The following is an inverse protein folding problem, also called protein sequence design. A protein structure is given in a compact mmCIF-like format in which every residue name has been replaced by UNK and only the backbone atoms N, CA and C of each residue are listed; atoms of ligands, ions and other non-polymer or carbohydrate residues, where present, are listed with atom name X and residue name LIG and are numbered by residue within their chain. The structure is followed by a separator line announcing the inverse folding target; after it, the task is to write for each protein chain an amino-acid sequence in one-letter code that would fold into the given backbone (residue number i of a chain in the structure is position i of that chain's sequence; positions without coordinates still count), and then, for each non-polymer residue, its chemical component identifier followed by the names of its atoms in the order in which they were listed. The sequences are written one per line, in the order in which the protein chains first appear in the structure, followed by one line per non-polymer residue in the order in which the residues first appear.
data_IF_747940983568
#
_entry.id   IF_747940983568
#
_cell.length_a   1.000
_cell.length_b   1.000
_cell.length_c   1.000
_cell.angle_alpha   90.00
_cell.angle_beta   90.00
_cell.angle_gamma   90.00
#
_symmetry.space_group_name_H-M   'P 1'
#
loop_
_entity.id
_entity.type
_entity.pdbx_description
1 polymer ?
#
# COMPACT_ATOMS: atom_id res chain seq x y z
N UNK A 1 14.28 -20.58 -6.12
CA UNK A 1 14.21 -19.88 -7.34
C UNK A 1 13.38 -19.40 -7.89
N UNK A 2 12.36 -19.68 -6.90
CA UNK A 2 11.00 -18.56 -7.42
C UNK A 2 10.67 -17.58 -6.71
N UNK A 3 11.45 -16.32 -6.46
CA UNK A 3 11.35 -15.51 -6.49
C UNK A 3 11.96 -14.41 -7.39
N UNK A 4 12.85 -14.87 -7.86
CA UNK A 4 13.77 -13.87 -8.64
C UNK A 4 13.54 -13.64 -10.33
N UNK A 5 12.32 -14.05 -10.26
CA UNK A 5 11.66 -13.64 -11.58
C UNK A 5 10.01 -12.93 -11.10
N UNK A 6 9.85 -12.65 -9.91
CA UNK A 6 8.81 -11.95 -9.57
C UNK A 6 8.87 -10.47 -9.78
N UNK A 7 7.48 -9.52 -10.05
CA UNK A 7 7.67 -8.47 -9.81
C UNK A 7 6.68 -7.43 -9.34
N UNK A 8 6.93 -6.40 -8.63
CA UNK A 8 5.77 -5.94 -7.45
C UNK A 8 5.78 -4.74 -8.09
N UNK A 9 4.56 -3.89 -7.91
CA UNK A 9 4.22 -2.77 -8.05
C UNK A 9 4.27 -2.04 -6.57
N UNK A 10 4.73 -1.20 -5.83
CA UNK A 10 4.36 -0.24 -4.62
C UNK A 10 4.37 1.61 -4.78
N UNK A 11 2.71 1.60 -4.83
CA UNK A 11 2.62 3.23 -4.95
C UNK A 11 2.45 3.69 -3.47
N UNK A 12 3.28 5.21 -4.03
CA UNK A 12 3.83 5.94 -2.68
C UNK A 12 4.70 5.88 -2.17
N UNK A 13 5.58 4.75 -2.98
CA UNK A 13 6.87 4.11 -2.39
C UNK A 13 8.34 4.85 -2.87
N UNK A 14 8.26 6.33 -2.76
CA UNK A 14 9.58 7.47 -2.66
C UNK A 14 10.19 7.60 -1.10
N UNK A 15 9.28 7.08 -0.30
CA UNK A 15 9.63 7.68 1.15
C UNK A 15 8.07 6.78 1.69
N UNK A 16 8.95 6.94 3.39
CA UNK A 16 8.32 6.57 4.38
C UNK A 16 7.79 4.85 4.79
N UNK A 17 6.60 4.45 4.39
CA UNK A 17 6.01 3.03 4.11
C UNK A 17 6.52 2.58 3.52
N UNK A 18 6.28 2.94 2.10
CA UNK A 18 6.03 2.80 1.00
C UNK A 18 7.92 2.04 0.51
N UNK A 19 8.37 2.99 1.03
CA UNK A 19 10.23 2.50 0.26
C UNK A 19 9.98 1.56 1.19
N UNK A 20 10.21 1.47 2.66
CA UNK A 20 10.47 0.45 3.47
C UNK A 20 9.53 -0.73 3.05
N UNK A 21 8.33 -1.26 2.69
CA UNK A 21 7.97 -2.39 1.60
C UNK A 21 8.82 -2.62 0.26
N UNK A 22 9.35 -1.06 -0.18
CA UNK A 22 9.92 -1.72 -1.76
C UNK A 22 11.46 -2.15 -1.14
N UNK A 23 12.12 -1.36 -0.47
CA UNK A 23 12.99 -2.47 0.10
C UNK A 23 13.11 -3.58 0.94
N UNK A 24 12.37 -3.91 1.82
CA UNK A 24 11.94 -5.65 1.60
C UNK A 24 10.93 -6.44 0.54
N UNK A 25 10.62 -6.08 -0.10
CA UNK A 25 10.25 -7.12 -1.63
C UNK A 25 11.51 -7.32 -2.70
N UNK A 26 12.18 -6.00 -2.63
CA UNK A 26 14.12 -5.91 -2.71
C UNK A 26 14.91 -7.26 -2.51
N UNK A 27 14.86 -7.34 -1.34
CA UNK A 27 15.73 -7.83 -0.19
C UNK A 27 15.08 -9.35 -0.34
N UNK A 28 13.60 -9.65 -0.49
CA UNK A 28 13.06 -11.03 -0.96
C UNK A 28 13.35 -11.42 -2.22
N UNK A 29 13.84 -10.60 -2.94
CA UNK A 29 14.41 -10.86 -4.29
C UNK A 29 13.33 -10.94 -5.77
N UNK A 30 12.53 -9.57 -5.57
CA UNK A 30 11.51 -9.34 -6.35
C UNK A 30 12.24 -7.93 -7.14
N UNK A 31 11.87 -7.65 -8.40
CA UNK A 31 12.54 -6.91 -9.09
C UNK A 31 10.78 -5.41 -8.85
N UNK A 32 11.13 -4.33 -8.44
CA UNK A 32 10.26 -3.62 -7.68
C UNK A 32 9.97 -2.47 -8.69
N UNK A 33 8.88 -1.84 -8.91
CA UNK A 33 8.72 -0.45 -9.69
C UNK A 33 8.02 0.28 -8.48
N UNK A 34 8.96 1.52 -8.08
CA UNK A 34 8.51 2.72 -7.26
C UNK A 34 7.91 3.23 -7.80
N UNK A 35 6.29 3.84 -7.49
CA UNK A 35 5.29 4.27 -8.29
C UNK A 35 5.29 5.72 -6.99
N UNK A 36 5.40 6.73 -7.72
CA UNK A 36 5.17 8.07 -6.51
C UNK A 36 4.81 9.24 -7.77
N UNK A 37 3.88 10.27 -7.07
CA UNK A 37 4.01 11.59 -7.81
C UNK A 37 4.91 12.24 -7.74
N UNK A 38 6.00 12.13 -6.84
CA UNK A 38 7.48 12.68 -6.98
C UNK A 38 8.84 11.77 -7.42
N UNK A 39 8.48 11.96 -9.08
CA UNK A 39 9.77 11.65 -9.77
C UNK A 39 10.76 11.80 -8.80
N UNK A 40 11.55 12.36 -8.83
CA UNK A 40 12.93 12.68 -8.16
C UNK A 40 12.92 12.09 -7.11
N UNK A 41 12.34 11.93 -6.14
CA UNK A 41 12.14 10.98 -5.10
C UNK A 41 12.10 9.68 -5.29
N UNK A 42 10.77 8.96 -6.37
CA UNK A 42 11.06 7.89 -6.67
C UNK A 42 12.10 7.13 -6.89
N UNK A 43 12.98 8.09 -8.21
CA UNK A 43 14.26 8.50 -9.17
C UNK A 43 15.31 7.71 -7.54
N UNK A 44 15.13 8.54 -7.08
CA UNK A 44 16.21 8.43 -5.30
C UNK A 44 16.57 7.12 -4.97
N UNK A 45 15.06 6.94 -5.25
CA UNK A 45 14.62 5.64 -4.12
C UNK A 45 14.95 4.19 -4.85
N UNK A 46 14.63 4.56 -6.28
CA UNK A 46 14.72 3.32 -7.08
C UNK A 46 16.77 2.68 -7.34
N UNK A 47 17.06 4.08 -7.44
CA UNK A 47 18.70 3.96 -7.58
C UNK A 47 19.32 3.19 -5.85
N UNK A 48 18.66 3.84 -5.15
CA UNK A 48 19.24 3.54 -3.72
C UNK A 48 18.97 1.82 -3.58
N UNK A 49 18.01 1.50 -3.60
CA UNK A 49 17.34 0.46 -3.42
C UNK A 49 18.67 -1.21 -4.31
N UNK A 50 18.40 -0.55 -6.01
CA UNK A 50 19.15 -1.04 -6.94
C UNK A 50 20.99 -1.55 -6.27
N UNK A 51 21.58 -0.16 -5.76
CA UNK A 51 22.70 -0.10 -5.21
C UNK A 51 23.06 -1.20 -4.16
N UNK A 52 22.24 -0.72 -3.01
CA UNK A 52 22.01 -1.41 -1.93
C UNK A 52 22.02 -2.78 -1.79
N UNK A 53 21.18 -3.42 -2.75
CA UNK A 53 21.04 -4.67 -3.20
C UNK A 53 21.03 -5.74 -4.52
N UNK A 54 21.73 -4.87 -5.43
CA UNK A 54 22.13 -4.99 -6.62
C UNK A 54 20.62 -5.68 -7.89
N UNK A 55 19.71 -5.08 -7.02
CA UNK A 55 17.90 -5.36 -7.40
C UNK A 55 17.90 -4.81 -8.84
N UNK A 56 16.82 -5.31 -9.49
CA UNK A 56 15.78 -4.72 -10.53
C UNK A 56 14.79 -3.72 -10.36
N UNK A 57 15.14 -2.21 -10.02
CA UNK A 57 14.71 -1.33 -9.94
C UNK A 57 14.45 -0.09 -10.91
N UNK A 58 12.85 0.03 -10.78
CA UNK A 58 12.19 1.09 -11.62
C UNK A 58 11.79 2.06 -11.02
N UNK A 59 11.61 3.43 -11.52
CA UNK A 59 10.72 4.51 -10.68
C UNK A 59 10.21 5.17 -12.21
N UNK A 60 8.64 5.13 -11.53
CA UNK A 60 7.39 5.94 -12.58
C UNK A 60 6.47 6.95 -11.88
N UNK A 61 6.59 8.07 -12.42
CA UNK A 61 6.12 8.92 -11.70
C UNK A 61 4.40 8.46 -12.33
N UNK A 62 3.72 8.89 -11.28
CA UNK A 62 1.99 8.79 -11.45
C UNK A 62 1.09 9.52 -10.01
N UNK A 63 0.23 10.58 -10.68
CA UNK A 63 -1.00 10.60 -9.62
C UNK A 63 -1.78 9.38 -9.71
N UNK A 64 -1.39 8.25 -8.47
CA UNK A 64 -2.73 7.44 -8.50
C UNK A 64 -4.33 8.15 -8.67
N UNK A 65 -4.47 9.44 -8.41
CA UNK A 65 -6.04 10.10 -8.59
C UNK A 65 -6.63 9.65 -9.83
N UNK A 66 -5.25 9.84 -10.79
CA UNK A 66 -5.51 9.94 -12.46
C UNK A 66 -5.66 8.20 -13.05
N UNK A 67 -6.62 7.95 -13.27
CA UNK A 67 -6.94 6.72 -14.15
C UNK A 67 -6.02 6.68 -15.41
N UNK A 68 -6.01 7.67 -15.99
CA UNK A 68 -4.98 7.35 -17.63
C UNK A 68 -3.63 7.11 -17.09
N UNK A 69 -3.10 8.12 -16.55
CA UNK A 69 -1.71 7.78 -15.35
C UNK A 69 -1.34 6.59 -14.85
N UNK A 70 -2.80 5.89 -14.44
CA UNK A 70 -2.34 4.75 -13.33
C UNK A 70 -1.99 3.50 -14.82
N UNK A 71 -2.97 3.69 -15.46
CA UNK A 71 -2.92 2.88 -17.05
C UNK A 71 -1.68 3.02 -17.63
N UNK A 72 -1.20 4.04 -17.96
CA UNK A 72 0.60 4.39 -18.45
C UNK A 72 1.38 3.67 -17.10
N UNK A 73 1.12 4.02 -16.27
CA UNK A 73 2.20 3.49 -15.13
C UNK A 73 1.82 1.85 -15.38
N UNK A 74 1.15 1.46 -15.13
CA UNK A 74 0.90 -0.11 -15.27
C UNK A 74 1.37 -1.00 -17.13
N UNK A 75 1.22 -0.01 -17.57
CA UNK A 75 1.82 -0.15 -18.93
C UNK A 75 3.26 -0.38 -19.12
N UNK A 76 4.08 0.53 -18.06
CA UNK A 76 5.39 0.45 -18.70
C UNK A 76 5.91 -0.35 -17.31
N UNK A 77 5.58 -0.61 -16.71
CA UNK A 77 6.11 -1.84 -15.71
C UNK A 77 5.88 -2.98 -16.72
N UNK A 78 4.88 -3.34 -17.21
CA UNK A 78 4.37 -4.61 -17.82
C UNK A 78 5.42 -4.53 -19.09
N UNK A 79 6.31 -3.76 -19.44
CA UNK A 79 6.94 -3.64 -20.85
C UNK A 79 7.99 -3.82 -19.91
N UNK A 80 8.53 -3.31 -18.90
CA UNK A 80 9.85 -3.07 -18.52
C UNK A 80 10.11 -4.61 -17.55
N UNK A 81 9.30 -5.43 -16.74
CA UNK A 81 9.50 -6.89 -15.85
C UNK A 81 8.94 -7.32 -16.89
N UNK A 82 7.63 -7.15 -17.78
CA UNK A 82 6.99 -8.26 -18.51
C UNK A 82 5.65 -9.25 -17.82
N UNK A 83 6.22 -8.32 -16.38
CA UNK A 83 4.41 -9.29 -15.38
C UNK A 83 4.99 -8.31 -14.18
N UNK A 84 3.40 -8.65 -13.69
CA UNK A 84 3.39 -8.14 -12.13
C UNK A 84 2.90 -8.72 -11.54
N UNK A 85 3.69 -9.99 -10.26
CA UNK A 85 2.89 -10.32 -9.77
C UNK A 85 2.59 -10.11 -8.43
N UNK A 86 2.57 -8.97 -7.85
CA UNK A 86 2.04 -8.25 -6.36
C UNK A 86 2.01 -6.63 -6.60
N UNK A 87 1.13 -6.32 -6.03
CA UNK A 87 0.32 -5.08 -6.11
C UNK A 87 0.50 -4.84 -4.41
N UNK A 88 0.96 -3.31 -4.13
CA UNK A 88 0.80 -2.82 -3.34
C UNK A 88 0.50 -1.24 -3.28
N UNK A 89 -1.05 -1.14 -3.10
CA UNK A 89 -1.88 -0.36 -2.78
C UNK A 89 -1.04 0.62 -1.36
N UNK A 90 -0.22 1.31 -1.51
CA UNK A 90 0.42 2.12 -0.71
C UNK A 90 0.32 3.28 -0.27
N UNK A 91 0.05 4.62 -1.67
CA UNK A 91 -0.38 5.65 -1.86
C UNK A 91 -1.24 6.20 -0.94
N UNK A 92 -1.18 7.44 -0.35
CA UNK A 92 -2.38 7.76 0.36
C UNK A 92 -1.89 8.80 1.51
N UNK A 93 -2.57 9.89 1.39
CA UNK A 93 -2.63 11.12 2.25
C UNK A 93 -3.52 11.14 3.59
N UNK A 94 -2.63 11.95 4.50
CA UNK A 94 -3.64 12.33 5.93
C UNK A 94 -4.21 13.77 5.32
N UNK A 95 -5.59 13.98 6.03
CA UNK A 95 -6.31 14.80 5.93
C UNK A 95 -6.34 15.81 7.36
N UNK A 96 -6.26 17.24 7.46
CA UNK A 96 -6.41 17.87 8.94
C UNK A 96 -7.78 17.75 9.30
N UNK A 97 -7.51 17.58 10.49
CA UNK A 97 -8.62 17.46 11.30
C UNK A 97 -9.21 18.63 11.73
N UNK A 98 -10.68 18.91 11.68
CA UNK A 98 -11.33 19.98 11.57
C UNK A 98 -12.66 19.82 11.98
N UNK A 99 -13.92 20.67 12.40
CA UNK A 99 -15.03 20.36 12.81
C UNK A 99 -15.70 19.53 11.21
N UNK A 100 -16.64 18.74 11.84
CA UNK A 100 -17.06 17.71 10.50
C UNK A 100 -18.00 18.36 9.37
N UNK A 101 -18.41 19.73 9.90
CA UNK A 101 -19.62 20.53 8.96
C UNK A 101 -18.64 21.55 7.99
N UNK A 102 -17.25 21.16 8.33
CA UNK A 102 -16.41 22.36 7.81
C UNK A 102 -15.78 21.96 6.26
N UNK A 103 -15.92 20.63 6.14
CA UNK A 103 -15.56 19.53 5.36
C UNK A 103 -16.48 19.54 4.21
N UNK A 104 -15.37 20.30 2.73
CA UNK A 104 -15.92 20.54 1.46
C UNK A 104 -16.15 19.29 0.83
N UNK A 105 -16.60 19.50 -0.50
CA UNK A 105 -16.76 18.07 -1.20
C UNK A 105 -15.11 17.81 -1.89
N UNK A 106 -14.31 19.21 -2.10
CA UNK A 106 -13.13 18.99 -2.42
C UNK A 106 -12.63 18.27 -1.50
N UNK A 107 -12.33 18.55 0.04
CA UNK A 107 -11.80 17.44 0.79
C UNK A 107 -11.83 15.96 0.73
N UNK A 108 -13.31 15.44 0.54
CA UNK A 108 -13.54 14.73 0.18
C UNK A 108 -13.23 13.65 -1.11
N UNK A 109 -13.70 14.59 -2.33
CA UNK A 109 -13.21 14.16 -3.54
C UNK A 109 -11.46 13.96 -3.70
N UNK A 110 -10.32 14.98 -3.13
CA UNK A 110 -9.20 14.90 -2.67
C UNK A 110 -8.89 13.54 -2.21
N UNK A 111 -9.38 13.42 -0.63
CA UNK A 111 -8.74 12.07 0.37
C UNK A 111 -9.12 10.64 -0.71
N UNK A 112 -10.62 10.65 -0.93
CA UNK A 112 -11.08 9.58 -1.65
C UNK A 112 -10.30 9.15 -3.28
N UNK A 113 -10.21 10.36 -3.80
CA UNK A 113 -9.56 10.26 -5.31
C UNK A 113 -8.02 9.89 -4.75
N UNK A 114 -6.95 9.98 -3.91
CA UNK A 114 -6.16 9.43 -3.67
C UNK A 114 -6.05 8.11 -2.68
N UNK A 115 -6.56 7.71 -1.18
CA UNK A 115 -6.75 7.16 -0.51
C UNK A 115 -7.26 5.53 -1.02
N UNK A 116 -8.24 5.86 -2.24
CA UNK A 116 -9.53 4.71 -2.55
C UNK A 116 -9.19 5.05 -3.84
N UNK A 117 -9.52 5.38 -5.14
CA UNK A 117 -10.12 5.56 -6.32
C UNK A 117 -8.54 5.17 -6.77
N UNK A 118 -7.19 5.44 -6.81
CA UNK A 118 -6.15 5.05 -6.45
C UNK A 118 -6.01 3.69 -6.92
N UNK A 119 -6.56 2.88 -5.40
CA UNK A 119 -6.42 1.49 -5.22
C UNK A 119 -6.87 0.85 -6.13
N UNK A 120 -8.63 1.41 -6.48
CA UNK A 120 -9.47 1.10 -7.54
C UNK A 120 -8.61 0.99 -8.80
N UNK A 121 -8.16 1.89 -9.29
CA UNK A 121 -7.52 1.89 -10.74
C UNK A 121 -6.24 1.37 -11.04
N UNK A 122 -5.67 0.68 -9.77
CA UNK A 122 -4.45 -0.20 -10.26
C UNK A 122 -4.82 -1.49 -9.98
N UNK A 123 -6.26 -1.49 -9.09
CA UNK A 123 -6.56 -2.88 -9.41
C UNK A 123 -7.73 -3.52 -10.82
N UNK A 124 -8.27 -2.25 -11.24
CA UNK A 124 -8.99 -2.56 -12.51
C UNK A 124 -7.86 -2.48 -13.64
N UNK A 125 -6.48 -2.04 -13.50
CA UNK A 125 -5.70 -2.13 -14.45
C UNK A 125 -4.85 -3.48 -14.15
N UNK A 126 -4.81 -4.35 -13.46
CA UNK A 126 -3.51 -5.70 -13.13
C UNK A 126 -4.69 -6.82 -12.93
N UNK A 127 -5.23 -6.84 -12.58
CA UNK A 127 -6.46 -7.76 -12.27
C UNK A 127 -6.89 -8.88 -13.54
N UNK A 128 -7.02 -8.02 -15.00
CA UNK A 128 -7.35 -8.84 -16.01
C UNK A 128 -5.96 -10.30 -16.29
N UNK A 129 -4.70 -9.54 -15.83
CA UNK A 129 -3.66 -10.27 -16.07
C UNK A 129 -3.36 -10.97 -14.85
N UNK A 130 -3.34 -10.60 -13.88
CA UNK A 130 -3.72 -11.88 -12.62
C UNK A 130 -4.77 -13.05 -12.78
N UNK A 131 -5.73 -13.00 -13.55
CA UNK A 131 -6.81 -13.67 -13.57
C UNK A 131 -6.64 -14.55 -14.98
N UNK A 132 -5.98 -14.05 -15.68
CA UNK A 132 -4.76 -14.85 -16.73
C UNK A 132 -4.07 -16.00 -16.28
N UNK A 133 -3.03 -15.03 -15.70
CA UNK A 133 -1.82 -16.30 -15.16
C UNK A 133 -2.74 -17.14 -14.04
N UNK A 134 -3.58 -16.71 -12.94
CA UNK A 134 -4.24 -17.51 -11.94
C UNK A 134 -2.93 -17.41 -10.91
N UNK A 135 -2.53 -16.23 -10.95
CA UNK A 135 -1.44 -15.96 -10.01
C UNK A 135 -1.53 -14.79 -9.60
N UNK A 136 -1.35 -13.98 -8.09
CA UNK A 136 -0.90 -12.52 -7.66
C UNK A 136 -1.22 -12.39 -6.20
N UNK A 137 -0.59 -11.28 -5.99
CA UNK A 137 -1.01 -10.80 -4.48
C UNK A 137 -1.25 -9.37 -4.65
N UNK A 138 -2.65 -9.07 -4.51
CA UNK A 138 -2.49 -7.47 -3.67
C UNK A 138 -3.00 -7.35 -2.57
N UNK A 139 -2.46 -6.82 -2.24
CA UNK A 139 -1.92 -5.84 -0.68
C UNK A 139 -2.71 -4.33 -0.49
N UNK A 140 -3.75 -3.92 0.08
CA UNK A 140 -4.28 -2.58 0.34
C UNK A 140 -3.39 -2.26 1.66
N UNK A 141 -3.20 -0.93 1.61
CA UNK A 141 -3.50 -0.15 2.41
C UNK A 141 -4.17 0.58 3.28
N UNK A 142 -5.09 -0.52 4.26
CA UNK A 142 -5.59 0.30 5.40
C UNK A 142 -5.07 1.35 6.70
N UNK A 143 -5.65 1.22 7.70
CA UNK A 143 -5.46 2.07 8.84
C UNK A 143 -6.49 1.34 9.91
N UNK A 144 -5.88 1.54 11.20
CA UNK A 144 -6.58 1.20 12.61
C UNK A 144 -7.82 2.57 12.52
N UNK A 145 -7.31 3.41 11.73
CA UNK A 145 -8.61 4.59 11.39
C UNK A 145 -9.84 4.43 11.26
N UNK A 146 -10.07 2.99 10.06
CA UNK A 146 -10.73 2.47 9.52
C UNK A 146 -12.03 1.44 10.41
N UNK A 147 -11.33 1.34 11.58
CA UNK A 147 -12.37 0.40 12.83
C UNK A 147 -12.90 1.86 14.13
N UNK A 148 -11.68 2.74 14.11
CA UNK A 148 -11.84 3.74 15.13
C UNK A 148 -12.60 4.62 15.00
N UNK A 149 -12.72 4.85 13.99
CA UNK A 149 -13.86 6.25 13.31
C UNK A 149 -12.58 7.22 13.06
N UNK A 150 -11.55 7.54 13.20
CA UNK A 150 -10.56 8.59 13.24
C UNK A 150 -10.51 9.12 14.62
N UNK A 151 -10.80 8.45 15.33
CA UNK A 151 -10.25 9.62 16.89
C UNK A 151 -8.95 10.14 16.82
N UNK A 152 -8.20 9.53 15.95
CA UNK A 152 -6.61 10.27 16.04
C UNK A 152 -6.63 11.02 14.80
N UNK A 153 -7.57 10.95 14.06
CA UNK A 153 -7.09 10.73 12.17
C UNK A 153 -8.91 11.83 11.84
N UNK A 154 -8.86 12.43 10.86
CA UNK A 154 -9.93 12.89 10.39
C UNK A 154 -11.09 11.72 9.88
N UNK A 155 -12.40 12.18 10.10
CA UNK A 155 -13.58 11.25 9.94
C UNK A 155 -13.24 10.94 7.87
N UNK A 156 -12.54 11.38 7.27
CA UNK A 156 -13.04 11.69 6.24
C UNK A 156 -11.56 10.73 5.53
N UNK A 157 -10.54 10.35 6.29
CA UNK A 157 -9.50 9.49 6.10
C UNK A 157 -10.08 8.27 6.78
N UNK A 158 -10.09 8.20 7.62
CA UNK A 158 -11.39 7.14 8.35
C UNK A 158 -11.99 6.42 7.42
N UNK A 159 -13.02 6.93 7.01
CA UNK A 159 -13.80 6.52 5.76
C UNK A 159 -13.29 6.33 4.46
N UNK A 160 -12.19 6.63 4.15
CA UNK A 160 -11.26 6.40 2.91
C UNK A 160 -10.97 4.65 3.39
N UNK A 161 -10.34 4.62 4.45
CA UNK A 161 -9.82 3.58 4.65
C UNK A 161 -10.77 2.69 5.36
N UNK A 162 -11.88 2.90 5.64
CA UNK A 162 -12.60 1.78 5.57
C UNK A 162 -13.01 0.84 4.08
N UNK A 163 -13.87 2.26 3.20
CA UNK A 163 -13.69 1.89 1.69
C UNK A 163 -12.45 1.19 1.24
N UNK A 164 -11.23 0.95 1.20
CA UNK A 164 -10.05 0.31 1.76
C UNK A 164 -10.46 -1.40 2.33
N UNK A 165 -10.47 -1.51 3.30
CA UNK A 165 -11.10 -2.42 4.17
C UNK A 165 -12.34 -3.52 3.36
N UNK A 166 -13.40 -2.43 3.18
CA UNK A 166 -14.61 -3.38 2.04
C UNK A 166 -14.10 -3.89 1.03
N UNK A 167 -13.62 -2.73 -0.01
CA UNK A 167 -13.34 -3.51 -1.27
C UNK A 167 -12.15 -4.57 -1.32
N UNK A 168 -11.42 -4.57 -0.15
CA UNK A 168 -10.69 -5.95 -0.04
C UNK A 168 -11.18 -6.98 0.14
N UNK A 169 -11.94 -7.45 1.38
CA UNK A 169 -12.94 -8.47 1.12
C UNK A 169 -13.66 -8.91 -0.25
N UNK A 170 -14.42 -7.74 -1.20
CA UNK A 170 -15.02 -8.00 -2.07
C UNK A 170 -13.97 -8.63 -3.15
N UNK A 171 -13.22 -7.88 -3.19
CA UNK A 171 -12.35 -8.55 -4.40
C UNK A 171 -11.65 -10.05 -3.68
N UNK A 172 -11.20 -10.13 -2.40
CA UNK A 172 -10.90 -11.53 -2.46
C UNK A 172 -11.62 -12.57 -2.47
N UNK A 173 -12.84 -12.33 -2.11
CA UNK A 173 -14.11 -13.52 -3.23
C UNK A 173 -14.15 -13.67 -4.44
N UNK A 174 -13.99 -12.44 -5.26
CA UNK A 174 -13.95 -12.60 -6.91
C UNK A 174 -12.66 -13.05 -7.45
N UNK A 175 -11.54 -12.69 -6.43
CA UNK A 175 -10.57 -13.18 -7.31
C UNK A 175 -10.07 -14.35 -6.82
N UNK A 176 -10.57 -15.10 -5.60
CA UNK A 176 -10.09 -16.91 -5.21
C UNK A 176 -10.19 -17.78 -5.86
N UNK A 177 -10.88 -17.42 -7.14
CA UNK A 177 -11.21 -19.00 -7.97
C UNK A 177 -9.97 -18.65 -8.91
N UNK A 178 -9.59 -17.39 -8.94
CA UNK A 178 -8.13 -17.65 -10.03
C UNK A 178 -7.03 -17.59 -9.46
N UNK A 179 -7.02 -17.79 -7.76
CA UNK A 179 -5.63 -17.96 -7.08
C UNK A 179 -5.04 -16.80 -6.77
N UNK A 180 -5.28 -15.73 -6.59
CA UNK A 180 -5.57 -14.17 -6.58
C UNK A 180 -5.70 -14.24 -4.80
N UNK A 181 -4.39 -13.50 -4.34
CA UNK A 181 -5.20 -13.08 -3.01
C UNK A 181 -5.21 -11.70 -2.71
N UNK A 182 -6.36 -11.45 -2.10
CA UNK A 182 -6.33 -10.03 -1.82
C UNK A 182 -6.23 -9.90 -0.28
N UNK A 183 -5.36 -9.21 0.18
CA UNK A 183 -5.45 -8.46 2.06
C UNK A 183 -5.20 -7.14 1.98
N UNK A 184 -5.47 -6.85 3.09
CA UNK A 184 -5.06 -5.15 3.50
C UNK A 184 -4.35 -5.82 5.08
N UNK A 185 -3.43 -4.39 5.10
CA UNK A 185 -2.81 -4.12 6.46
C UNK A 185 -3.33 -2.87 7.11
N UNK A 186 -3.33 -3.12 8.46
CA UNK A 186 -4.06 -2.11 8.75
C UNK A 186 -3.18 -1.07 10.22
N UNK A 187 -1.75 -0.20 9.57
CA UNK A 187 -1.20 0.23 10.77
C UNK A 187 -1.78 1.17 11.10
N UNK A 188 -0.93 1.29 12.27
CA UNK A 188 -1.33 1.92 14.14
C UNK A 188 -0.46 3.01 13.75
N UNK A 189 0.06 3.67 15.07
CA UNK A 189 0.64 4.42 15.32
C UNK A 189 1.93 4.23 14.80
N UNK A 190 2.75 4.86 13.89
CA UNK A 190 3.52 4.40 12.65
C UNK A 190 4.86 5.82 12.49
N UNK A 191 5.66 5.96 13.02
CA UNK A 191 6.33 6.84 12.97
C UNK A 191 7.55 7.14 11.24
N UNK A 192 6.84 8.11 10.99
CA UNK A 192 7.05 8.22 9.49
C UNK A 192 7.74 9.69 9.43
N UNK A 193 7.90 10.20 8.23
CA UNK A 193 7.81 12.03 8.05
C UNK A 193 6.27 12.69 8.02
N UNK A 194 5.77 11.75 7.74
CA UNK A 194 4.00 12.00 7.88
C UNK A 194 3.52 12.47 8.80
N UNK A 195 3.94 11.15 10.14
CA UNK A 195 3.44 11.84 11.07
C UNK A 195 4.28 12.24 12.05
N UNK A 196 5.69 12.57 12.06
CA UNK A 196 6.69 13.27 12.82
C UNK A 196 6.22 14.04 13.67
N UNK A 197 4.49 15.36 13.53
CA UNK A 197 4.20 15.94 14.29
C UNK A 197 3.10 15.60 14.97
N UNK A 198 2.56 14.14 14.49
CA UNK A 198 1.60 13.98 15.30
C UNK A 198 1.19 13.71 16.48
N UNK A 199 2.01 13.89 16.90
CA UNK A 199 2.60 13.92 18.79
C UNK A 199 1.87 12.19 19.36
N UNK A 200 1.88 11.78 18.71
CA UNK A 200 2.53 10.13 19.25
C UNK A 200 3.73 10.01 20.03
N UNK A 201 3.19 8.89 20.99
CA UNK A 201 4.07 8.74 21.99
C UNK A 201 3.84 7.13 22.07
N UNK A 202 4.83 6.38 23.09
CA UNK A 202 5.54 4.94 23.16
C UNK A 202 4.26 5.00 24.11
N UNK A 203 3.55 5.41 24.99
CA UNK A 203 2.82 5.00 25.89
C UNK A 203 1.94 4.72 25.76
N UNK A 204 1.46 5.55 24.56
CA UNK A 204 -0.02 5.17 24.16
C UNK A 204 -0.57 3.99 23.33
N UNK A 205 1.35 2.72 23.59
CA UNK A 205 0.43 1.83 22.09
C UNK A 205 1.53 0.75 23.67
N UNK A 206 0.07 -0.50 24.24
CA UNK A 206 0.56 -1.55 24.68
C UNK A 206 1.87 -1.93 24.48
N UNK A 207 2.59 -2.13 23.29
CA UNK A 207 3.97 -2.45 23.01
C UNK A 207 4.94 -1.66 23.62
N UNK A 208 4.67 -0.96 24.05
CA UNK A 208 5.74 0.82 24.66
C UNK A 208 6.29 1.03 23.53
N UNK A 209 6.64 1.06 22.53
CA UNK A 209 6.76 1.87 21.18
C UNK A 209 6.25 2.27 20.04
N UNK A 210 6.09 3.49 19.72
CA UNK A 210 5.63 3.28 18.17
C UNK A 210 6.19 2.32 17.41
N UNK A 211 5.32 1.93 16.40
CA UNK A 211 5.86 1.26 15.00
C UNK A 211 6.89 2.20 14.16
N UNK A 212 7.26 1.04 13.58
CA UNK A 212 8.47 1.76 12.23
C UNK A 212 7.53 1.10 10.85
N UNK A 213 8.17 1.87 9.54
CA UNK A 213 7.80 1.24 8.62
C UNK A 213 8.35 0.21 8.08
N UNK A 214 9.38 -0.76 8.91
CA UNK A 214 9.67 -2.10 8.44
C UNK A 214 9.08 -2.60 9.39
N UNK A 215 7.90 -2.18 10.28
CA UNK A 215 7.28 -2.88 11.44
C UNK A 215 5.71 -3.72 10.56
N UNK A 216 5.89 -2.46 9.24
CA UNK A 216 4.49 -2.97 8.32
C UNK A 216 5.41 -3.77 7.30
N UNK A 217 6.57 -3.14 6.71
CA UNK A 217 7.20 -3.96 5.57
C UNK A 217 7.34 -5.03 5.75
N UNK A 218 7.52 -5.43 6.85
CA UNK A 218 7.64 -7.34 7.40
C UNK A 218 6.43 -8.51 6.91
N UNK A 219 5.07 -7.43 7.27
CA UNK A 219 3.64 -8.23 7.22
C UNK A 219 4.12 -8.22 5.89
N UNK A 220 3.47 -6.97 4.97
CA UNK A 220 3.52 -6.71 3.31
C UNK A 220 4.53 -7.71 2.81
N UNK A 221 5.71 -7.97 3.26
CA UNK A 221 6.43 -9.55 2.92
C UNK A 221 5.92 -10.61 2.86
N UNK A 222 5.39 -10.49 4.19
CA UNK A 222 4.54 -12.60 4.24
C UNK A 222 3.61 -12.31 3.57
N UNK A 223 2.80 -11.43 3.26
CA UNK A 223 1.23 -11.29 2.32
C UNK A 223 2.00 -11.38 1.23
N UNK A 224 2.71 -10.74 0.58
CA UNK A 224 3.34 -10.74 -1.11
C UNK A 224 4.01 -12.27 -0.93
N UNK A 225 4.73 -13.06 -0.18
CA UNK A 225 5.34 -14.53 -0.39
C UNK A 225 4.42 -15.06 -0.33
N UNK A 226 5.05 -16.83 -0.80
CA UNK A 226 3.95 -18.48 -1.34
C UNK A 226 3.70 -18.85 0.54
N UNK A 227 4.37 -17.87 1.47
CA UNK A 227 3.80 -18.81 2.80
C UNK A 227 2.49 -18.31 3.31
N UNK A 228 1.98 -16.81 2.36
CA UNK A 228 0.78 -16.67 2.62
C UNK A 228 -0.18 -16.93 1.41
N UNK A 229 -0.22 -18.42 0.49
CA UNK A 229 -1.53 -18.23 -0.40
C UNK A 229 -2.27 -18.53 0.14
N UNK A 230 -2.88 -19.35 1.38
CA UNK A 230 -4.05 -19.36 1.88
C UNK A 230 -4.93 -18.23 2.40
N UNK A 231 -3.85 -17.52 2.46
CA UNK A 231 -4.55 -16.10 3.09
C UNK A 231 -5.24 -14.75 2.29
N UNK A 232 -6.32 -15.14 2.59
CA UNK A 232 -6.91 -13.94 1.30
C UNK A 232 -8.20 -13.32 2.23
N UNK A 233 -8.50 -11.99 1.70
CA UNK A 233 -9.69 -11.47 2.40
C UNK A 233 -9.37 -11.00 4.05
N UNK A 234 -8.06 -10.98 4.39
CA UNK A 234 -7.78 -10.75 5.77
C UNK A 234 -7.47 -9.02 5.97
N UNK A 235 -7.87 -8.68 6.96
CA UNK A 235 -7.06 -7.38 7.63
C UNK A 235 -6.18 -7.34 8.57
N UNK A 236 -4.75 -7.48 8.00
CA UNK A 236 -3.56 -7.94 9.33
C UNK A 236 -3.45 -6.31 10.15
N UNK A 237 -3.47 -5.80 11.82
CA UNK A 237 -3.67 -5.33 12.11
C UNK A 237 -2.08 -5.26 12.46
N UNK A 238 -1.30 -3.87 12.43
CA UNK A 238 -0.03 -3.81 12.50
C UNK A 238 0.09 -2.33 13.09
N UNK A 239 -0.51 -2.25 14.96
CA UNK A 239 -0.61 -1.35 15.74
C UNK A 239 -0.40 -1.23 17.09
N UNK A 240 0.44 -2.75 17.58
CA UNK A 240 0.95 -2.62 19.08
C UNK A 240 0.22 -3.13 19.90
N UNK A 241 -0.71 -3.93 19.60
CA UNK A 241 -2.46 -3.98 20.46
C UNK A 241 -2.98 -2.38 20.74
N UNK A 242 -3.23 -1.54 20.01
CA UNK A 242 -3.68 -0.25 20.05
C UNK A 242 -5.03 -0.88 19.51
N UNK A 243 -5.60 -1.63 18.59
CA UNK A 243 -6.93 -2.08 18.59
C UNK A 243 -6.46 -3.95 18.61
N UNK A 244 -7.45 -4.63 19.20
CA UNK A 244 -7.87 -5.99 19.14
C UNK A 244 -9.29 -6.64 18.50
N UNK A 245 -8.97 -7.33 17.98
CA UNK A 245 -10.15 -8.00 17.49
C UNK A 245 -10.17 -9.91 18.04
#
# INVERSE_FOLDING_TARGET
MALMSKAAIVTGAAQGIGKAIAARLVKDGMRVAIVDVNQEAAVAAAEELAGQYGADTMAVQCDVSQEEQVNIAVQKVLERFGTVDVLVNNAGILSLKKPFVEYTKADWDKIFGINFMGDVFFCKALIPTMKEKKSGRIINMASQSAETGGLAASPIYAASKAAVWCMTKSLAGEMGPYQVTVNAVAPGYIMTEMTRNAGYRDDMVPMKRLGTPEDVADVVGFLASEDSRYVTGMIVDINGGTVMR
#
